data_IF_678086345935
#
_entry.id   IF_678086345935
#
_cell.length_a   1.000
_cell.length_b   1.000
_cell.length_c   1.000
_cell.angle_alpha   90.00
_cell.angle_beta   90.00
_cell.angle_gamma   90.00
#
_symmetry.space_group_name_H-M   'P 1'
#
loop_
_entity.id
_entity.type
_entity.pdbx_description
1 polymer ?
#
# COMPACT_ATOMS: atom_id res chain seq x y z
N UNK A 1 26.52 -7.26 15.96
CA UNK A 1 25.35 -5.63 16.30
C UNK A 1 23.98 -5.88 15.42
N UNK A 2 23.65 -5.81 14.09
CA UNK A 2 22.30 -6.00 13.62
C UNK A 2 21.44 -7.06 14.23
N UNK A 3 21.63 -8.20 14.30
CA UNK A 3 21.35 -8.69 14.84
C UNK A 3 20.63 -9.02 16.60
N UNK A 4 21.78 -7.83 17.31
CA UNK A 4 21.37 -8.00 18.21
C UNK A 4 20.16 -6.66 18.98
N UNK A 5 20.57 -5.53 17.77
CA UNK A 5 19.66 -4.86 17.53
C UNK A 5 18.14 -5.16 17.46
N UNK A 6 17.84 -6.06 16.73
CA UNK A 6 16.85 -6.67 16.13
C UNK A 6 16.07 -7.63 17.19
N UNK A 7 17.21 -8.27 17.90
CA UNK A 7 16.37 -8.99 18.85
C UNK A 7 16.08 -7.69 20.20
N UNK A 8 16.61 -7.00 20.72
CA UNK A 8 16.42 -5.90 21.75
C UNK A 8 15.27 -5.37 21.57
N UNK A 9 14.92 -4.60 19.96
CA UNK A 9 13.72 -3.57 19.65
C UNK A 9 12.29 -4.80 19.49
N UNK A 10 12.83 -6.12 19.22
CA UNK A 10 11.57 -6.95 18.83
C UNK A 10 11.26 -6.97 19.65
N UNK A 11 11.85 -7.53 21.34
CA UNK A 11 11.48 -7.56 22.74
C UNK A 11 10.57 -6.33 23.71
N UNK A 12 11.53 -5.47 23.25
CA UNK A 12 10.93 -4.29 23.76
C UNK A 12 9.36 -3.95 22.97
N UNK A 13 8.84 -3.97 21.59
CA UNK A 13 8.04 -3.98 20.91
C UNK A 13 7.02 -4.79 21.39
N UNK A 14 7.58 -5.92 21.34
CA UNK A 14 6.28 -7.14 22.13
C UNK A 14 6.02 -6.79 23.12
N UNK A 15 6.48 -6.35 24.36
CA UNK A 15 6.47 -5.91 26.00
C UNK A 15 5.45 -4.54 25.64
N UNK A 16 5.65 -3.65 24.33
CA UNK A 16 4.46 -2.32 24.34
C UNK A 16 3.19 -3.55 23.79
N UNK A 17 3.35 -3.92 23.02
CA UNK A 17 1.88 -4.52 22.32
C UNK A 17 1.70 -5.74 23.30
N UNK A 18 1.75 -6.34 24.16
CA UNK A 18 1.60 -6.82 25.74
C UNK A 18 1.07 -6.10 26.49
N UNK A 19 1.05 -4.53 27.03
CA UNK A 19 1.03 -3.71 27.92
C UNK A 19 0.19 -2.73 27.70
N UNK A 20 0.07 -2.50 26.07
CA UNK A 20 -1.44 -1.62 25.55
C UNK A 20 -2.18 -2.13 25.03
N UNK A 21 -1.59 -3.65 24.19
CA UNK A 21 -2.80 -4.45 23.90
C UNK A 21 -2.95 -3.62 22.10
N UNK A 22 -3.07 -3.30 21.66
CA UNK A 22 -3.80 -2.26 20.62
C UNK A 22 -4.24 -3.29 19.36
N UNK A 23 -4.92 -2.88 19.04
CA UNK A 23 -5.35 -3.50 17.36
C UNK A 23 -4.31 -3.61 16.23
N UNK A 24 -3.76 -4.88 15.97
CA UNK A 24 -2.66 -4.70 14.55
C UNK A 24 -2.99 -4.87 13.42
N UNK A 25 -3.57 -3.91 12.64
CA UNK A 25 -3.76 -4.25 11.09
C UNK A 25 -2.58 -3.57 9.97
N UNK A 26 -2.56 -5.12 9.53
CA UNK A 26 -1.38 -5.48 8.79
C UNK A 26 -1.40 -5.55 7.38
N UNK A 27 -0.35 -4.71 6.36
CA UNK A 27 -0.81 -4.69 4.82
C UNK A 27 -0.20 -5.16 4.32
N UNK A 28 0.07 -6.01 3.52
CA UNK A 28 1.04 -6.33 2.22
C UNK A 28 0.56 -6.69 0.88
N UNK A 29 1.50 -6.71 -0.03
CA UNK A 29 0.98 -6.84 -1.29
C UNK A 29 2.52 -6.11 -2.20
N UNK A 30 2.20 -6.44 -3.19
CA UNK A 30 3.29 -5.62 -4.64
C UNK A 30 3.13 -4.54 -4.60
N UNK A 31 1.48 -3.93 -5.35
CA UNK A 31 1.38 -2.78 -5.95
C UNK A 31 -0.18 -2.48 -4.31
N UNK A 32 -0.03 -0.90 -4.28
CA UNK A 32 -0.66 -0.75 -3.59
C UNK A 32 -1.08 -0.31 -1.36
N UNK A 33 0.20 -1.11 -1.18
CA UNK A 33 0.49 -1.45 0.16
C UNK A 33 0.30 0.38 1.14
N UNK A 34 1.56 0.81 0.49
CA UNK A 34 1.52 2.11 1.10
C UNK A 34 0.50 2.95 0.92
N UNK A 35 -0.26 2.89 -0.03
CA UNK A 35 -1.59 3.65 -0.14
C UNK A 35 -2.86 3.45 0.58
N UNK A 36 -2.89 2.17 0.59
CA UNK A 36 -3.82 1.37 1.40
C UNK A 36 -3.50 1.57 3.27
N UNK A 37 -2.28 1.55 3.68
CA UNK A 37 -1.96 1.88 4.59
C UNK A 37 -2.48 3.33 5.15
N UNK A 38 -2.07 4.33 4.60
CA UNK A 38 -2.30 5.43 4.51
C UNK A 38 -3.57 5.79 4.47
N UNK A 39 -4.51 5.48 3.77
CA UNK A 39 -6.58 5.70 3.59
C UNK A 39 -7.05 4.81 4.75
N UNK A 40 -6.46 3.70 4.84
CA UNK A 40 -6.65 2.85 6.70
C UNK A 40 -6.33 4.01 7.49
N UNK A 41 -5.36 4.86 7.92
CA UNK A 41 -5.07 5.37 8.80
C UNK A 41 -5.86 7.06 9.00
N UNK A 42 -6.11 7.38 7.67
CA UNK A 42 -6.79 8.22 7.52
C UNK A 42 -8.73 8.08 7.88
N UNK A 43 -9.05 6.82 7.40
CA UNK A 43 -10.24 6.59 8.43
C UNK A 43 -10.28 6.00 9.60
N UNK A 44 -9.81 5.40 10.10
CA UNK A 44 -9.82 4.97 11.84
C UNK A 44 -8.96 6.23 12.37
N UNK A 45 -8.37 7.06 11.96
CA UNK A 45 -8.17 8.60 12.48
C UNK A 45 -9.52 9.35 13.73
N UNK A 46 -10.59 9.14 12.49
CA UNK A 46 -12.25 9.44 12.91
C UNK A 46 -12.54 8.85 14.44
N UNK A 47 -12.38 7.80 14.40
CA UNK A 47 -12.58 6.98 15.54
C UNK A 47 -11.68 6.57 17.05
N UNK A 48 -10.43 6.39 16.33
CA UNK A 48 -8.95 5.91 16.96
C UNK A 48 -8.05 6.74 17.17
N UNK A 49 -7.49 6.45 18.10
CA UNK A 49 -5.62 7.29 18.26
C UNK A 49 -5.02 6.42 17.56
N UNK A 50 -4.40 6.33 16.21
CA UNK A 50 -3.65 5.80 15.29
C UNK A 50 -2.63 5.93 15.13
N UNK A 51 -1.74 5.15 14.75
CA UNK A 51 -0.23 5.54 14.41
C UNK A 51 -0.25 4.11 12.97
N UNK A 52 0.33 4.77 11.96
CA UNK A 52 0.72 4.02 10.91
C UNK A 52 2.61 4.69 10.44
N UNK A 53 3.15 3.08 9.98
CA UNK A 53 4.47 2.99 9.46
C UNK A 53 4.55 4.03 8.67
N UNK A 54 5.62 5.05 8.74
CA UNK A 54 6.29 5.70 7.61
C UNK A 54 6.85 5.44 6.70
N UNK A 55 6.63 5.70 5.72
CA UNK A 55 7.66 5.56 4.30
C UNK A 55 7.57 3.88 4.11
N UNK A 56 8.43 3.18 3.89
CA UNK A 56 8.82 2.04 3.86
C UNK A 56 9.70 0.98 5.15
N UNK A 57 9.33 1.66 6.56
CA UNK A 57 9.90 0.56 7.46
C UNK A 57 8.65 -0.05 7.56
N UNK A 58 8.82 -1.72 7.11
CA UNK A 58 7.94 -2.36 6.44
C UNK A 58 9.08 -4.05 6.97
N UNK A 59 9.79 -3.68 7.65
CA UNK A 59 10.89 -5.07 7.35
C UNK A 59 11.49 -5.15 9.09
N UNK A 60 12.11 -5.98 9.52
CA UNK A 60 12.49 -6.29 10.85
C UNK A 60 13.30 -5.62 11.90
N UNK A 61 13.68 -4.13 11.58
CA UNK A 61 13.74 -2.90 11.83
C UNK A 61 12.60 -1.76 12.03
N UNK A 62 12.03 -2.12 10.91
CA UNK A 62 11.05 -0.94 10.23
C UNK A 62 9.75 -0.97 11.27
N UNK A 63 9.16 -2.47 10.97
CA UNK A 63 8.10 -2.38 12.46
C UNK A 63 8.26 -2.47 13.70
N UNK A 64 9.18 -2.79 13.96
CA UNK A 64 9.25 -2.28 16.14
C UNK A 64 9.59 -0.99 15.98
N UNK A 65 9.99 -0.11 15.16
CA UNK A 65 10.95 1.27 15.07
C UNK A 65 9.35 1.91 15.24
N UNK A 66 8.28 1.51 14.56
CA UNK A 66 6.95 2.15 14.41
C UNK A 66 6.00 1.66 15.44
N UNK A 67 6.38 0.53 16.22
CA UNK A 67 5.14 0.41 17.45
C UNK A 67 5.93 0.83 18.61
N UNK A 68 7.33 1.36 18.69
CA UNK A 68 7.85 2.01 20.13
C UNK A 68 7.88 3.43 19.85
N UNK A 69 7.11 4.26 18.58
CA UNK A 69 7.29 5.71 18.37
C UNK A 69 7.29 5.58 16.44
N UNK A 70 6.63 7.03 16.67
CA UNK A 70 7.20 7.94 15.33
C UNK A 70 8.26 8.79 15.53
N UNK A 71 9.35 8.15 14.62
CA UNK A 71 10.80 7.75 15.01
C UNK A 71 11.12 8.32 13.35
N UNK A 72 10.12 8.11 12.19
CA UNK A 72 10.32 8.34 10.92
C UNK A 72 11.69 9.29 10.41
N UNK A 73 11.26 10.35 10.60
CA UNK A 73 11.77 11.75 9.75
C UNK A 73 13.47 11.36 10.65
N UNK A 74 13.54 11.25 11.81
CA UNK A 74 15.05 11.01 12.46
C UNK A 74 15.41 9.58 12.33
N UNK A 75 15.24 8.26 11.73
CA UNK A 75 15.34 7.72 11.18
C UNK A 75 16.18 7.83 9.68
N UNK A 76 15.45 8.42 8.96
CA UNK A 76 15.62 8.88 7.61
C UNK A 76 16.90 9.80 7.38
N UNK A 77 16.80 10.42 8.36
CA UNK A 77 17.47 11.85 8.51
C UNK A 77 19.02 11.39 9.05
N UNK A 78 19.51 10.51 9.72
CA UNK A 78 20.61 9.91 10.65
C UNK A 78 20.80 8.81 10.15
N UNK A 79 20.27 7.77 9.17
CA UNK A 79 20.83 6.51 8.78
C UNK A 79 20.66 5.99 9.41
N UNK A 80 20.24 5.58 10.73
CA UNK A 80 19.80 4.80 11.86
C UNK A 80 21.42 4.53 12.60
N UNK A 81 22.19 5.75 12.61
CA UNK A 81 23.28 5.69 13.64
C UNK A 81 23.16 5.11 14.91
N UNK A 82 24.13 4.13 15.44
CA UNK A 82 24.14 4.10 16.64
C UNK A 82 23.76 4.87 17.83
N UNK A 83 24.01 6.32 18.02
CA UNK A 83 23.38 6.63 18.86
C UNK A 83 21.89 6.93 18.57
N UNK A 84 21.19 7.04 17.56
CA UNK A 84 20.02 6.89 17.33
C UNK A 84 19.48 5.61 17.93
N UNK A 85 20.03 4.37 17.38
CA UNK A 85 19.09 3.33 18.40
C UNK A 85 19.37 3.35 20.09
N UNK A 86 20.97 3.91 20.10
CA UNK A 86 20.48 4.15 22.13
C UNK A 86 19.36 4.50 22.41
N UNK A 87 19.35 6.00 21.75
CA UNK A 87 18.14 6.77 22.23
C UNK A 87 16.88 6.20 21.99
N UNK A 88 16.61 5.73 21.27
CA UNK A 88 15.32 4.59 20.47
C UNK A 88 15.23 3.48 22.12
N UNK A 89 16.16 2.89 21.93
CA UNK A 89 15.84 1.66 23.57
C UNK A 89 15.64 2.90 24.23
N UNK A 90 16.22 3.50 24.79
CA UNK A 90 16.42 4.29 26.34
C UNK A 90 14.83 4.99 26.44
N UNK A 91 14.52 5.71 25.72
CA UNK A 91 13.06 6.41 25.30
C UNK A 91 11.71 5.32 25.24
N UNK A 92 12.43 4.05 24.41
CA UNK A 92 11.17 3.52 24.68
C UNK A 92 11.07 2.91 25.58
N UNK A 93 12.66 2.65 26.76
CA UNK A 93 12.02 2.20 27.85
C UNK A 93 11.75 2.80 28.43
N UNK A 94 11.41 4.12 28.65
CA UNK A 94 11.47 5.56 29.72
C UNK A 94 9.49 5.44 29.37
N UNK A 95 9.56 5.66 27.84
CA UNK A 95 7.54 5.56 27.59
C UNK A 95 7.12 4.55 28.18
N UNK A 96 7.61 3.08 27.89
CA UNK A 96 7.15 1.78 28.63
C UNK A 96 6.86 2.40 30.25
N UNK A 97 7.58 2.68 30.65
CA UNK A 97 7.39 3.06 32.27
C UNK A 97 6.26 4.05 32.62
N UNK A 98 6.38 5.16 32.24
CA UNK A 98 5.56 6.51 32.44
C UNK A 98 4.86 6.84 31.61
N UNK A 99 4.45 6.20 30.70
CA UNK A 99 3.54 6.59 29.65
C UNK A 99 2.21 5.56 29.95
N UNK A 100 0.99 6.27 30.36
CA UNK A 100 -0.14 5.74 29.75
C UNK A 100 -1.28 5.82 28.75
N UNK A 101 -0.54 6.78 27.76
CA UNK A 101 -1.38 6.85 26.51
C UNK A 101 -0.10 6.44 25.30
N UNK A 102 -0.87 5.32 24.32
CA UNK A 102 -0.89 4.59 23.13
C UNK A 102 -1.63 4.80 22.41
N UNK A 103 -1.23 4.41 20.68
CA UNK A 103 -1.89 4.39 20.13
C UNK A 103 -3.00 3.26 20.45
N UNK A 104 -4.34 3.16 20.10
CA UNK A 104 -5.36 2.12 20.05
C UNK A 104 -5.33 1.27 18.66
N UNK A 105 -4.65 1.34 17.79
CA UNK A 105 -4.88 1.01 16.39
C UNK A 105 -3.18 1.31 16.13
N UNK A 106 -2.88 -0.01 15.50
CA UNK A 106 -1.43 0.14 14.92
C UNK A 106 -1.53 -0.70 13.42
N UNK A 107 -1.27 0.50 12.20
CA UNK A 107 -1.15 -0.03 10.86
C UNK A 107 0.14 -0.18 10.77
N UNK A 108 0.44 -1.55 9.99
CA UNK A 108 1.83 -1.86 10.09
C UNK A 108 1.62 -2.24 8.67
N UNK A 109 2.97 -1.78 7.89
CA UNK A 109 3.38 -2.68 7.04
C UNK A 109 4.55 -3.71 6.73
N UNK A 110 4.15 -5.29 5.95
CA UNK A 110 4.93 -5.89 5.96
C UNK A 110 5.47 -6.46 4.59
N UNK A 111 6.79 -5.98 4.36
CA UNK A 111 7.66 -6.08 3.57
C UNK A 111 7.82 -7.80 3.23
N UNK A 112 8.00 -7.81 2.06
CA UNK A 112 8.87 -9.44 1.62
C UNK A 112 9.64 -9.50 0.35
N UNK A 113 10.73 -8.79 1.14
CA UNK A 113 12.03 -9.26 0.02
C UNK A 113 12.70 -10.81 0.05
N UNK A 114 12.28 -10.88 0.82
CA UNK A 114 12.74 -12.64 0.99
C UNK A 114 11.69 -13.86 1.38
N UNK A 115 11.91 -14.53 0.84
CA UNK A 115 11.11 -15.82 1.69
C UNK A 115 11.12 -15.77 3.30
N UNK A 116 10.19 -16.20 3.62
CA UNK A 116 10.03 -16.22 5.42
C UNK A 116 9.92 -14.69 5.36
N UNK A 117 10.16 -13.38 5.66
CA UNK A 117 9.85 -12.24 5.76
C UNK A 117 8.91 -12.22 6.60
N UNK A 118 7.43 -12.04 5.67
CA UNK A 118 6.28 -12.05 6.37
C UNK A 118 5.87 -12.96 7.33
N UNK A 119 6.24 -14.52 7.43
CA UNK A 119 6.66 -14.80 7.91
C UNK A 119 6.61 -14.61 9.58
N UNK A 120 8.13 -14.21 9.45
CA UNK A 120 8.66 -13.66 10.53
C UNK A 120 8.10 -12.86 11.22
N UNK A 121 7.60 -11.39 10.56
CA UNK A 121 6.88 -10.54 10.98
C UNK A 121 5.64 -11.30 11.45
N UNK A 122 4.64 -11.51 11.01
CA UNK A 122 3.52 -11.93 11.45
C UNK A 122 3.61 -12.89 12.93
N UNK A 123 4.50 -13.31 13.09
CA UNK A 123 4.80 -14.59 14.33
C UNK A 123 5.28 -13.13 15.07
N UNK A 124 6.18 -12.44 14.97
CA UNK A 124 6.90 -11.70 16.10
C UNK A 124 5.22 -10.32 16.34
N UNK A 125 4.38 -10.42 15.56
CA UNK A 125 3.42 -8.82 15.91
C UNK A 125 2.58 -9.54 14.65
N UNK A 126 1.92 -10.41 15.74
CA UNK A 126 0.57 -10.70 15.07
C UNK A 126 -0.50 -10.02 14.97
N UNK A 127 -0.91 -9.99 13.89
CA UNK A 127 -2.26 -8.97 13.07
C UNK A 127 -3.32 -9.68 13.49
N UNK A 128 -4.71 -8.22 13.96
CA UNK A 128 -5.84 -8.77 14.05
C UNK A 128 -6.63 -8.34 12.85
N UNK A 129 -6.32 -8.01 11.31
CA UNK A 129 -6.88 -7.97 10.53
C UNK A 129 -5.40 -7.60 9.76
N UNK A 130 -5.45 -8.30 8.13
CA UNK A 130 -4.67 -8.77 7.89
C UNK A 130 -5.05 -8.85 6.23
N UNK A 131 -4.18 -7.52 5.30
CA UNK A 131 -5.02 -6.77 4.00
C UNK A 131 -3.81 -7.42 3.01
N UNK A 132 -4.29 -7.91 1.81
CA UNK A 132 -3.52 -7.95 0.66
C UNK A 132 -4.13 -7.98 -0.87
N UNK A 133 -3.46 -6.55 -0.99
CA UNK A 133 -3.67 -5.68 -1.92
C UNK A 133 -3.64 -6.03 -3.25
N UNK A 134 -2.41 -6.24 -4.26
CA UNK A 134 -2.51 -7.26 -4.80
C UNK A 134 -0.80 -7.85 -5.33
N UNK A 135 -1.08 -8.91 -5.63
CA UNK A 135 0.04 -9.55 -6.41
C UNK A 135 0.45 -9.36 -7.37
N UNK A 136 0.25 -9.63 -8.30
CA UNK A 136 -0.17 -9.11 -9.99
C UNK A 136 0.42 -10.32 -10.80
N UNK A 137 0.84 -10.50 -11.89
CA UNK A 137 1.56 -11.71 -12.50
C UNK A 137 2.75 -11.88 -12.33
N UNK A 138 3.67 -10.77 -12.80
CA UNK A 138 5.64 -10.79 -12.59
C UNK A 138 5.28 -9.54 -11.02
N UNK A 139 5.49 -10.48 -10.23
CA UNK A 139 5.56 -9.49 -8.77
C UNK A 139 6.62 -9.18 -8.51
N UNK A 140 7.05 -7.93 -7.83
CA UNK A 140 8.14 -7.31 -7.72
C UNK A 140 8.97 -8.15 -6.76
N UNK A 141 9.94 -8.65 -6.65
CA UNK A 141 11.15 -8.94 -6.03
C UNK A 141 11.35 -10.66 -6.23
N UNK A 142 10.37 -11.28 -7.42
CA UNK A 142 10.49 -12.32 -7.87
C UNK A 142 11.81 -12.63 -8.51
N UNK A 143 13.15 -12.19 -8.65
CA UNK A 143 13.87 -12.85 -8.58
C UNK A 143 14.60 -13.20 -7.53
N UNK A 144 14.20 -12.95 -6.31
CA UNK A 144 14.91 -14.08 -4.71
C UNK A 144 13.53 -15.13 -4.68
N UNK A 145 13.16 -15.14 -5.26
CA UNK A 145 12.25 -16.50 -5.32
C UNK A 145 11.98 -17.06 -6.51
N UNK A 146 11.55 -18.73 -6.01
CA UNK A 146 11.47 -19.46 -7.13
C UNK A 146 10.36 -19.37 -8.70
N UNK A 147 9.59 -17.88 -8.06
CA UNK A 147 8.47 -17.74 -9.46
C UNK A 147 7.39 -16.98 -8.44
N UNK A 148 6.51 -16.26 -9.93
CA UNK A 148 5.17 -15.52 -9.05
C UNK A 148 4.63 -16.27 -7.71
N UNK A 149 4.04 -17.72 -8.14
CA UNK A 149 3.61 -18.19 -7.02
C UNK A 149 3.93 -18.12 -5.99
N UNK A 150 5.36 -18.43 -5.71
CA UNK A 150 6.55 -18.78 -4.29
C UNK A 150 6.21 -17.28 -3.99
N UNK A 151 6.32 -15.66 -4.26
CA UNK A 151 5.69 -14.88 -3.71
C UNK A 151 4.42 -14.45 -3.00
N UNK A 152 3.26 -15.11 -4.39
CA UNK A 152 2.50 -14.91 -3.55
C UNK A 152 1.76 -15.96 -2.19
N UNK A 153 2.54 -17.17 -2.48
CA UNK A 153 2.62 -18.06 -1.18
C UNK A 153 3.16 -17.09 -0.16
N UNK A 154 4.21 -16.16 -0.26
CA UNK A 154 5.03 -15.55 0.94
C UNK A 154 3.80 -14.81 1.39
N UNK A 155 3.18 -13.71 0.44
CA UNK A 155 2.08 -12.74 1.21
C UNK A 155 1.33 -13.40 1.68
N UNK A 156 0.91 -14.63 1.36
CA UNK A 156 -0.61 -15.63 2.37
C UNK A 156 0.16 -15.74 3.51
N UNK A 157 1.01 -16.08 3.91
CA UNK A 157 1.55 -16.27 5.35
C UNK A 157 1.28 -15.50 6.60
N UNK A 158 0.75 -13.83 5.72
CA UNK A 158 -0.19 -12.87 7.00
C UNK A 158 -1.41 -13.75 6.95
N UNK A 159 -2.11 -13.81 5.64
CA UNK A 159 -3.68 -14.16 6.12
C UNK A 159 -3.64 -15.51 6.73
N UNK A 160 -2.86 -16.74 6.67
CA UNK A 160 -2.30 -17.99 7.27
C UNK A 160 -2.63 -17.90 8.87
N UNK A 161 -1.81 -16.72 9.60
CA UNK A 161 -1.02 -16.37 10.67
C UNK A 161 -2.55 -16.12 11.76
N UNK A 162 -3.67 -15.34 10.69
CA UNK A 162 -5.23 -14.35 11.94
C UNK A 162 -5.35 -16.45 12.36
N UNK A 163 -6.24 -16.03 13.06
CA UNK A 163 -7.36 -16.40 13.92
C UNK A 163 -8.76 -16.45 13.56
N UNK A 164 -9.59 -17.69 14.10
CA UNK A 164 -10.78 -17.50 13.47
C UNK A 164 -11.58 -16.16 13.50
N UNK A 165 -11.18 -15.75 14.92
CA UNK A 165 -11.55 -14.09 15.59
C UNK A 165 -11.33 -13.06 14.59
N UNK A 166 -10.86 -13.17 13.88
CA UNK A 166 -9.72 -12.23 13.03
C UNK A 166 -10.20 -12.14 11.72
N UNK A 167 -9.52 -11.07 11.18
CA UNK A 167 -10.16 -10.57 9.72
C UNK A 167 -9.25 -10.89 8.57
N UNK A 168 -9.55 -11.25 7.31
CA UNK A 168 -8.69 -11.11 6.23
C UNK A 168 -9.29 -10.55 5.50
N UNK A 169 -8.98 -9.31 4.62
CA UNK A 169 -9.03 -8.72 3.71
C UNK A 169 -8.61 -8.52 2.44
N UNK A 170 -8.93 -9.22 1.44
CA UNK A 170 -8.58 -9.83 0.06
C UNK A 170 -8.96 -8.80 -1.39
N UNK A 171 -8.16 -8.54 -1.66
CA UNK A 171 -8.33 -7.61 -3.30
C UNK A 171 -9.49 -8.47 -4.20
N UNK A 172 -10.50 -8.41 -4.48
CA UNK A 172 -10.94 -9.18 -5.22
C UNK A 172 -10.78 -9.53 -7.00
N UNK A 173 -10.26 -8.03 -6.97
CA UNK A 173 -9.85 -7.96 -8.81
C UNK A 173 -8.27 -8.71 -8.87
N UNK A 174 -7.96 -9.32 -7.71
CA UNK A 174 -6.60 -10.37 -8.24
C UNK A 174 -7.10 -11.26 -8.17
N UNK A 175 -6.96 -12.72 -8.42
CA UNK A 175 -6.93 -14.06 -8.63
C UNK A 175 -6.08 -14.44 -7.74
N UNK A 176 -5.11 -14.08 -7.26
CA UNK A 176 -4.17 -14.98 -6.82
C UNK A 176 -4.47 -14.61 -5.21
N UNK A 177 -4.74 -12.92 -4.85
CA UNK A 177 -4.98 -12.92 -3.95
C UNK A 177 -6.72 -13.39 -3.51
N UNK A 178 -7.67 -13.51 -4.17
CA UNK A 178 -8.87 -13.79 -4.17
C UNK A 178 -8.74 -15.51 -3.46
N UNK A 179 -7.97 -16.00 -4.28
CA UNK A 179 -7.72 -18.08 -3.66
C UNK A 179 -7.43 -17.93 -3.09
N UNK A 180 -6.28 -16.95 -2.03
CA UNK A 180 -5.81 -16.77 -0.43
C UNK A 180 -7.06 -16.69 0.10
N UNK A 181 -8.17 -16.87 0.18
CA UNK A 181 -9.51 -17.19 1.29
C UNK A 181 -9.26 -18.49 1.54
N UNK A 182 -8.67 -19.75 0.61
CA UNK A 182 -8.72 -20.83 1.35
C UNK A 182 -7.23 -21.17 2.47
N UNK A 183 -6.79 -20.25 2.22
CA UNK A 183 -5.52 -20.33 3.73
C UNK A 183 -5.81 -19.88 4.51
N UNK A 184 -6.92 -19.26 5.20
CA UNK A 184 -6.90 -18.14 5.99
C UNK A 184 -8.28 -19.14 6.87
N UNK A 185 -8.33 -19.25 8.53
CA UNK A 185 -9.72 -19.12 8.87
C UNK A 185 -9.97 -18.35 10.05
N UNK A 186 -9.93 -16.64 9.58
CA UNK A 186 -10.23 -15.97 9.59
C UNK A 186 -11.30 -15.49 8.89
N UNK A 187 -12.57 -14.18 9.20
CA UNK A 187 -13.53 -13.97 8.39
C UNK A 187 -12.76 -12.77 7.60
N UNK A 188 -13.51 -13.56 6.33
CA UNK A 188 -12.60 -12.57 4.93
C UNK A 188 -13.94 -11.87 4.30
N UNK A 189 -12.80 -10.60 4.51
CA UNK A 189 -13.83 -9.60 3.61
C UNK A 189 -13.18 -9.29 1.90
N UNK A 190 -13.91 -9.10 0.91
CA UNK A 190 -13.67 -8.13 -0.28
C UNK A 190 -13.68 -7.19 -0.49
N UNK A 191 -12.67 -6.24 -1.05
CA UNK A 191 -12.83 -5.00 -1.77
C UNK A 191 -12.31 -5.17 -2.94
N UNK A 192 -13.17 -4.36 -4.03
CA UNK A 192 -12.61 -4.21 -5.71
C UNK A 192 -13.84 -3.69 -6.38
N UNK A 193 -14.02 -3.46 -7.41
CA UNK A 193 -14.45 -3.50 -8.66
C UNK A 193 -15.26 -4.52 -9.03
N UNK A 194 -14.58 -5.57 -8.98
CA UNK A 194 -15.82 -6.86 -9.99
C UNK A 194 -16.76 -7.17 -8.70
N UNK A 195 -17.50 -7.47 -9.62
CA UNK A 195 -19.26 -7.94 -8.96
C UNK A 195 -18.88 -9.11 -8.11
N UNK A 196 -19.84 -8.76 -6.95
CA UNK A 196 -19.43 -9.48 -5.59
C UNK A 196 -18.14 -9.31 -4.83
N UNK A 197 -17.67 -8.48 -4.61
CA UNK A 197 -16.74 -7.91 -3.88
C UNK A 197 -17.79 -7.36 -2.80
N UNK A 198 -16.58 -7.21 -1.21
CA UNK A 198 -17.87 -6.68 -0.23
C UNK A 198 -17.96 -5.23 -0.12
N UNK A 199 -16.93 -4.94 -0.24
CA UNK A 199 -17.22 -3.58 -0.67
C UNK A 199 -16.54 -3.41 -2.08
N UNK A 200 -17.72 -3.03 -2.37
CA UNK A 200 -17.32 -2.86 -4.43
C UNK A 200 -17.31 -1.50 -5.04
N UNK A 201 -16.42 -1.14 -5.29
CA UNK A 201 -16.66 0.02 -5.92
C UNK A 201 -16.85 -0.20 -7.46
N UNK A 202 -18.27 1.10 -7.56
CA UNK A 202 -18.90 1.68 -9.07
C UNK A 202 -18.76 3.04 -9.57
N UNK A 203 -19.30 2.88 -10.76
CA UNK A 203 -18.82 4.73 -11.00
C UNK A 203 -17.29 4.98 -11.10
N UNK A 204 -16.97 4.75 -11.29
CA UNK A 204 -15.51 4.81 -11.50
C UNK A 204 -15.38 6.03 -12.60
N UNK A 205 -14.80 7.32 -12.08
CA UNK A 205 -14.34 8.23 -13.09
C UNK A 205 -13.51 9.03 -12.50
N UNK A 206 -12.82 10.48 -13.39
CA UNK A 206 -12.09 11.81 -12.80
C UNK A 206 -12.72 12.80 -12.55
N UNK A 207 -12.84 13.45 -11.55
CA UNK A 207 -13.06 14.39 -11.06
C UNK A 207 -12.69 15.62 -11.89
N UNK A 208 -13.58 16.21 -12.74
CA UNK A 208 -12.74 17.31 -13.62
C UNK A 208 -13.25 18.76 -12.98
N UNK A 209 -12.24 19.61 -12.89
CA UNK A 209 -13.18 20.90 -12.36
C UNK A 209 -13.38 21.67 -13.63
N UNK A 210 -13.86 23.05 -13.41
CA UNK A 210 -14.64 23.55 -13.80
C UNK A 210 -13.70 24.25 -15.08
N UNK A 211 -12.14 24.47 -15.11
CA UNK A 211 -11.14 24.35 -15.84
C UNK A 211 -11.23 23.20 -16.97
N UNK A 212 -11.78 22.47 -17.18
CA UNK A 212 -11.93 21.14 -17.58
C UNK A 212 -10.67 19.95 -17.27
N UNK A 213 -9.95 20.44 -16.36
CA UNK A 213 -8.85 19.52 -15.82
C UNK A 213 -9.04 18.35 -14.77
N UNK A 214 -8.52 17.51 -14.79
CA UNK A 214 -8.77 16.36 -13.28
C UNK A 214 -8.15 17.15 -12.17
N UNK A 215 -9.17 16.90 -11.39
CA UNK A 215 -8.83 17.69 -9.87
C UNK A 215 -8.51 16.20 -9.40
N UNK A 216 -8.90 15.31 -9.48
CA UNK A 216 -8.85 13.95 -8.41
C UNK A 216 -9.75 12.85 -9.15
N UNK A 217 -10.00 11.63 -8.38
CA UNK A 217 -10.81 10.60 -8.68
C UNK A 217 -12.19 10.58 -7.93
N UNK A 218 -13.62 10.25 -8.65
CA UNK A 218 -14.51 10.02 -7.85
C UNK A 218 -15.31 8.86 -8.34
N UNK A 219 -15.91 8.09 -7.57
CA UNK A 219 -16.45 6.84 -7.35
C UNK A 219 -17.52 6.71 -6.23
N UNK A 220 -18.46 5.07 -6.27
CA UNK A 220 -19.53 4.82 -5.51
C UNK A 220 -18.81 3.37 -4.64
N UNK A 221 -18.96 3.84 -3.11
CA UNK A 221 -18.37 2.40 -2.49
C UNK A 221 -19.96 1.77 -2.14
N UNK A 222 -20.08 0.65 -2.42
CA UNK A 222 -21.38 -0.28 -1.88
C UNK A 222 -21.01 -1.59 -1.13
N UNK A 223 -21.69 -1.43 -0.05
CA UNK A 223 -21.91 -2.51 0.46
C UNK A 223 -23.59 -2.82 1.34
N UNK A 224 -23.40 -4.01 1.13
CA UNK A 224 -24.82 -4.41 0.90
C UNK A 224 -25.94 -3.57 0.05
N UNK A 225 -26.93 -3.08 0.44
CA UNK A 225 -28.30 -2.11 0.00
C UNK A 225 -27.45 -0.98 0.07
N UNK A 226 -26.53 -0.40 0.64
CA UNK A 226 -25.86 0.87 0.84
C UNK A 226 -25.49 1.16 0.44
N UNK A 227 -25.06 2.62 -0.67
CA UNK A 227 -23.76 3.20 -1.30
C UNK A 227 -23.49 4.71 -0.86
N UNK A 228 -22.38 5.06 -1.09
CA UNK A 228 -21.78 6.38 -0.40
C UNK A 228 -21.19 7.02 -1.84
N UNK A 229 -20.71 8.10 -2.28
CA UNK A 229 -20.01 8.82 -3.45
C UNK A 229 -18.54 9.03 -2.44
N UNK A 230 -17.65 8.49 -3.42
CA UNK A 230 -16.21 8.91 -2.19
C UNK A 230 -15.50 9.99 -3.53
N UNK A 231 -14.68 11.05 -3.00
CA UNK A 231 -13.77 11.86 -3.76
C UNK A 231 -12.38 11.78 -3.15
N UNK A 232 -11.33 11.66 -4.01
CA UNK A 232 -9.99 11.72 -3.97
C UNK A 232 -9.69 13.02 -3.81
N UNK A 233 -9.33 13.49 -3.23
CA UNK A 233 -8.68 15.23 -3.79
C UNK A 233 -7.13 15.01 -4.59
N UNK A 234 -6.24 15.85 -5.52
CA UNK A 234 -5.70 15.29 -6.12
C UNK A 234 -4.84 13.84 -6.20
N UNK A 235 -5.58 13.00 -6.53
CA UNK A 235 -4.78 11.84 -6.49
C UNK A 235 -6.17 10.87 -7.54
N UNK A 236 -5.00 10.40 -8.37
CA UNK A 236 -5.50 9.56 -10.14
C UNK A 236 -5.59 8.14 -9.42
N UNK A 237 -6.58 7.14 -10.26
CA UNK A 237 -6.19 6.12 -10.84
C UNK A 237 -6.84 5.06 -9.99
N UNK A 238 -7.09 3.60 -10.38
CA UNK A 238 -7.82 2.51 -9.65
C UNK A 238 -7.18 1.91 -8.88
N UNK A 239 -5.85 2.25 -8.88
CA UNK A 239 -5.19 1.63 -7.42
C UNK A 239 -5.59 2.73 -6.32
N UNK A 240 -5.55 3.95 -6.50
CA UNK A 240 -5.89 4.70 -5.01
C UNK A 240 -7.54 3.85 -4.79
N UNK A 241 -9.14 4.49 -5.67
CA UNK A 241 -9.97 3.90 -5.54
C UNK A 241 -10.15 2.35 -4.28
N UNK A 242 -8.98 1.30 -4.44
CA UNK A 242 -9.12 -0.11 -4.25
C UNK A 242 -8.11 0.50 -2.70
N UNK A 243 -7.16 1.33 -2.66
CA UNK A 243 -6.89 2.03 -1.55
C UNK A 243 -8.24 2.08 -0.63
N UNK A 244 -8.81 3.40 -0.89
CA UNK A 244 -10.05 3.38 -0.43
C UNK A 244 -10.98 2.24 0.12
N UNK A 245 -11.32 1.76 -0.57
CA UNK A 245 -12.27 0.34 -0.64
C UNK A 245 -11.83 -0.52 0.49
N UNK A 246 -10.32 -0.54 0.10
CA UNK A 246 -9.93 -1.34 1.55
C UNK A 246 -9.84 -0.69 2.81
N UNK A 247 -9.71 0.43 3.02
CA UNK A 247 -9.79 1.20 4.15
C UNK A 247 -11.29 1.24 4.51
N UNK A 248 -12.54 1.40 3.34
CA UNK A 248 -13.75 1.62 3.53
C UNK A 248 -13.92 -0.29 4.77
N UNK A 249 -13.49 -1.28 4.12
CA UNK A 249 -13.11 -2.47 4.18
C UNK A 249 -13.25 -2.64 6.15
N UNK A 250 -12.08 -2.01 6.30
CA UNK A 250 -11.54 -1.59 7.60
C UNK A 250 -12.28 -1.02 8.62
N UNK A 251 -12.80 0.16 7.65
CA UNK A 251 -14.03 1.29 8.85
C UNK A 251 -15.13 0.14 9.20
N UNK A 252 -15.68 -0.32 8.48
CA UNK A 252 -16.95 -0.70 8.44
C UNK A 252 -16.56 -2.37 9.67
N UNK A 253 -15.02 -2.87 9.54
CA UNK A 253 -14.71 -4.01 11.02
C UNK A 253 -14.84 -3.28 11.79
N UNK A 254 -14.45 -1.99 12.19
CA UNK A 254 -14.78 -1.11 13.31
C UNK A 254 -15.46 -0.49 13.55
N UNK A 255 -17.03 -0.70 12.33
CA UNK A 255 -18.16 -0.58 13.03
C UNK A 255 -18.75 1.03 12.28
N UNK A 256 -18.05 1.67 11.30
CA UNK A 256 -17.95 2.53 11.64
C UNK A 256 -18.98 2.40 9.86
N UNK A 257 -19.96 3.77 9.72
CA UNK A 257 -20.93 3.80 9.01
C UNK A 257 -20.14 4.51 7.38
N UNK A 258 -20.94 4.14 6.19
CA UNK A 258 -19.97 4.27 5.09
C UNK A 258 -19.71 5.99 4.81
N UNK A 259 -20.83 6.88 5.55
CA UNK A 259 -21.00 8.01 5.11
C UNK A 259 -19.38 8.62 6.12
N UNK A 260 -19.36 8.16 7.28
CA UNK A 260 -18.71 8.49 8.43
C UNK A 260 -17.01 8.20 7.51
N UNK A 261 -17.17 7.05 6.70
CA UNK A 261 -16.03 6.85 5.95
C UNK A 261 -15.70 7.28 4.69
N UNK A 262 -16.59 8.10 3.93
CA UNK A 262 -16.57 9.08 2.88
C UNK A 262 -16.24 10.10 3.40
N UNK A 263 -16.76 10.48 4.57
CA UNK A 263 -16.08 11.81 4.97
C UNK A 263 -14.81 11.30 5.51
N UNK A 264 -14.11 10.61 6.37
CA UNK A 264 -12.95 10.50 6.19
C UNK A 264 -11.63 10.85 4.93
N UNK A 265 -12.52 9.89 3.81
CA UNK A 265 -11.73 9.66 2.76
C UNK A 265 -11.75 10.93 2.36
N UNK A 266 -12.02 12.49 2.13
CA UNK A 266 -11.72 13.68 1.60
C UNK A 266 -10.83 14.21 2.23
N UNK A 267 -10.32 13.98 3.03
CA UNK A 267 -9.23 13.91 3.84
C UNK A 267 -7.76 13.15 3.49
N UNK A 268 -8.20 12.60 2.69
CA UNK A 268 -6.96 11.49 2.22
C UNK A 268 -6.10 12.45 1.51
N UNK A 269 -4.38 11.84 1.57
CA UNK A 269 -3.77 12.38 0.49
C UNK A 269 -3.17 11.12 0.13
N UNK A 270 -2.83 10.95 -1.31
CA UNK A 270 -1.64 10.09 -1.77
C UNK A 270 -0.56 10.46 -1.07
N UNK A 271 0.49 9.22 -0.71
CA UNK A 271 1.86 9.40 -1.01
C UNK A 271 2.06 9.98 -1.82
N UNK A 272 3.52 10.52 -1.94
CA UNK A 272 4.36 11.21 -2.71
C UNK A 272 5.17 10.00 -3.55
N UNK A 273 4.89 10.22 -5.36
CA UNK A 273 5.17 9.20 -6.19
C UNK A 273 4.20 8.25 -6.12
N UNK A 274 2.76 8.18 -5.94
CA UNK A 274 1.72 7.49 -6.10
C UNK A 274 0.32 7.54 -6.91
N UNK A 275 0.37 7.74 -7.60
CA UNK A 275 -0.42 8.20 -8.85
C UNK A 275 -0.92 9.94 -8.43
N UNK A 276 0.06 10.40 -7.87
CA UNK A 276 -0.59 12.40 -7.19
C UNK A 276 -0.44 13.39 -8.40
N UNK A 277 -1.21 14.00 -8.38
CA UNK A 277 -1.38 14.98 -9.62
C UNK A 277 -0.48 15.90 -8.91
N UNK A 278 0.08 16.56 -9.71
CA UNK A 278 0.52 18.03 -9.97
C UNK A 278 0.41 19.05 -11.12
N UNK A 279 0.45 20.22 -10.23
CA UNK A 279 0.93 21.40 -11.59
C UNK A 279 2.18 21.05 -12.03
N UNK A 280 2.35 21.10 -13.52
CA UNK A 280 3.39 21.59 -14.40
C UNK A 280 3.48 23.46 -15.07
N UNK A 281 4.88 23.38 -15.31
CA UNK A 281 4.49 24.47 -16.59
C UNK A 281 4.08 24.54 -17.31
N UNK A 282 3.78 25.66 -18.15
CA UNK A 282 2.99 25.99 -19.36
C UNK A 282 1.27 25.29 -19.38
N UNK A 283 0.52 25.14 -17.94
CA UNK A 283 -0.38 24.45 -18.35
C UNK A 283 -0.44 23.03 -18.54
N UNK A 284 0.94 22.31 -18.07
CA UNK A 284 0.89 20.87 -17.56
C UNK A 284 0.47 19.89 -16.70
N UNK A 285 -0.08 19.14 -16.60
CA UNK A 285 -0.42 18.03 -15.64
C UNK A 285 1.05 17.06 -15.23
N UNK A 286 1.40 16.52 -14.02
CA UNK A 286 1.86 15.81 -14.01
C UNK A 286 1.53 14.58 -13.14
N UNK A 287 1.70 13.55 -13.60
CA UNK A 287 1.22 12.21 -13.17
C UNK A 287 2.50 12.22 -12.33
N UNK A 288 2.83 11.76 -10.98
CA UNK A 288 3.66 11.72 -10.60
C UNK A 288 3.48 10.13 -9.59
N UNK A 289 4.33 8.92 -10.35
CA UNK A 289 4.40 7.93 -9.91
C UNK A 289 5.45 7.39 -9.89
N UNK A 290 6.60 7.90 -8.93
CA UNK A 290 8.09 7.45 -9.40
C UNK A 290 8.63 7.34 -8.37
N UNK A 291 7.93 6.81 -6.86
CA UNK A 291 8.33 5.73 -5.93
C UNK A 291 8.93 4.66 -5.91
N UNK A 292 8.54 3.55 -7.18
CA UNK A 292 8.90 3.10 -7.83
C UNK A 292 8.23 2.08 -8.81
N UNK A 293 8.93 1.15 -9.47
CA UNK A 293 8.45 0.69 -10.87
C UNK A 293 8.10 -0.49 -10.72
N UNK A 294 6.49 -1.37 -11.04
CA UNK A 294 6.71 -2.63 -11.44
C UNK A 294 5.97 -2.52 -12.68
N UNK A 295 5.67 -3.89 -12.85
CA UNK A 295 4.93 -4.70 -14.36
C UNK A 295 3.63 -4.62 -14.04
N UNK A 296 2.48 -4.44 -13.06
CA UNK A 296 1.70 -4.13 -12.48
C UNK A 296 1.26 -2.87 -11.89
N UNK A 297 2.59 -2.05 -11.68
CA UNK A 297 2.04 -0.23 -10.91
C UNK A 297 2.09 -0.01 -12.45
N UNK A 298 3.16 0.32 -13.30
CA UNK A 298 3.57 0.70 -14.44
C UNK A 298 2.12 0.90 -15.36
N UNK A 299 1.70 -0.51 -15.78
CA UNK A 299 0.05 -0.81 -16.46
C UNK A 299 -0.67 0.41 -15.79
N UNK A 300 -1.35 0.32 -14.41
CA UNK A 300 -2.11 0.75 -13.77
C UNK A 300 -2.11 2.62 -13.96
N UNK A 301 -0.70 2.89 -13.99
CA UNK A 301 -0.05 4.10 -14.44
C UNK A 301 -0.65 5.13 -15.95
N UNK A 302 -0.14 3.32 -16.62
CA UNK A 302 -0.33 4.16 -18.41
C UNK A 302 -2.04 3.81 -18.33
N UNK A 303 -2.62 2.88 -17.71
CA UNK A 303 -4.13 3.06 -18.32
C UNK A 303 -4.60 3.79 -17.30
N UNK A 304 -4.16 4.55 -16.32
CA UNK A 304 -4.98 6.03 -15.91
C UNK A 304 -4.49 7.23 -16.64
N UNK A 305 -2.74 7.04 -17.66
CA UNK A 305 -3.12 8.74 -18.34
C UNK A 305 -3.27 7.92 -19.70
N UNK A 306 -4.18 7.09 -20.22
CA UNK A 306 -5.00 6.25 -21.81
C UNK A 306 -6.22 6.80 -21.23
N UNK A 307 -7.16 6.89 -19.79
CA UNK A 307 -8.30 7.22 -20.17
C UNK A 307 -8.16 8.32 -19.52
N UNK A 308 -7.28 9.03 -19.06
CA UNK A 308 -7.83 9.99 -18.99
C UNK A 308 -7.89 11.49 -19.74
N UNK A 309 -8.96 12.24 -19.61
CA UNK A 309 -9.11 13.24 -20.49
C UNK A 309 -8.06 14.58 -20.65
N UNK A 310 -7.81 14.36 -22.32
CA UNK A 310 -6.53 15.32 -22.55
C UNK A 310 -6.53 15.57 -23.98
N UNK A 311 -6.29 16.85 -23.99
CA UNK A 311 -6.50 17.88 -25.14
C UNK A 311 -5.18 18.00 -25.39
N UNK A 312 -4.46 18.15 -25.37
CA UNK A 312 -2.76 18.30 -25.36
C UNK A 312 -1.97 16.43 -25.08
N UNK A 313 -0.66 16.76 -25.57
CA UNK A 313 -0.15 15.34 -25.72
C UNK A 313 0.35 14.68 -24.69
N UNK A 314 0.18 13.74 -24.41
CA UNK A 314 0.86 12.51 -23.78
C UNK A 314 2.26 12.01 -23.44
N UNK A 315 2.67 12.37 -22.63
CA UNK A 315 3.80 12.26 -22.87
C UNK A 315 4.24 11.39 -20.98
N UNK A 316 4.98 10.78 -21.72
CA UNK A 316 5.65 9.08 -20.49
C UNK A 316 7.27 9.44 -20.30
N UNK A 317 7.22 9.33 -18.74
CA UNK A 317 9.32 9.08 -18.64
C UNK A 317 8.83 7.71 -17.79
N UNK A 318 9.59 6.63 -18.28
CA UNK A 318 9.68 5.61 -17.71
C UNK A 318 11.05 5.29 -17.27
N UNK A 319 11.21 4.57 -16.07
CA UNK A 319 12.61 4.27 -15.61
C UNK A 319 12.08 2.25 -15.84
N UNK A 320 13.73 2.02 -15.57
CA UNK A 320 13.83 0.39 -15.02
C UNK A 320 12.93 -0.30 -14.12
N UNK A 321 12.60 -1.54 -14.36
CA UNK A 321 11.40 -2.39 -13.43
C UNK A 321 12.88 -3.13 -13.11
N UNK A 322 13.10 -2.66 -11.53
CA UNK A 322 14.44 -3.60 -11.06
C UNK A 322 13.59 -4.98 -10.38
N UNK A 323 14.07 -5.79 -9.98
CA UNK A 323 14.31 -6.94 -9.00
C UNK A 323 13.15 -8.31 -9.90
N UNK A 324 13.14 -8.48 -11.29
CA UNK A 324 12.53 -8.72 -12.22
C UNK A 324 12.96 -10.42 -12.54
N UNK A 325 14.44 -10.14 -12.41
CA UNK A 325 15.27 -11.30 -12.61
C UNK A 325 14.69 -11.98 -14.33
N UNK A 326 14.40 -12.81 -14.79
CA UNK A 326 14.49 -13.16 -15.71
C UNK A 326 13.01 -12.81 -17.17
N UNK A 327 12.24 -12.25 -16.33
CA UNK A 327 10.97 -11.80 -16.26
C UNK A 327 11.25 -10.37 -16.69
N UNK A 328 12.46 -9.77 -16.46
CA UNK A 328 12.33 -7.85 -16.75
C UNK A 328 12.62 -7.92 -18.12
N UNK A 329 13.10 -8.90 -19.48
CA UNK A 329 12.78 -8.06 -20.13
C UNK A 329 11.14 -8.19 -21.14
N UNK A 330 10.93 -9.15 -21.16
CA UNK A 330 9.30 -9.28 -21.42
C UNK A 330 8.59 -8.09 -20.28
N UNK A 331 8.57 -7.78 -19.50
CA UNK A 331 8.11 -6.71 -18.55
C UNK A 331 7.74 -5.13 -19.66
N UNK A 332 9.09 -5.04 -19.61
CA UNK A 332 9.75 -3.98 -20.12
C UNK A 332 9.21 -3.90 -21.52
N UNK A 333 8.74 -4.70 -22.60
CA UNK A 333 8.45 -5.00 -24.08
C UNK A 333 7.20 -4.40 -23.18
N UNK A 334 6.45 -5.61 -22.75
CA UNK A 334 4.50 -4.99 -22.64
C UNK A 334 4.45 -3.42 -21.83
N UNK A 335 5.34 -3.29 -21.17
CA UNK A 335 4.91 -1.80 -21.03
C UNK A 335 5.53 -0.50 -21.88
N UNK A 336 6.42 -0.62 -22.88
CA UNK A 336 6.58 -0.09 -23.89
C UNK A 336 5.65 -0.35 -25.37
N UNK A 337 4.60 -1.57 -25.70
CA UNK A 337 3.55 -1.56 -26.32
C UNK A 337 2.40 -1.41 -25.67
N UNK A 338 2.27 -1.06 -24.53
CA UNK A 338 0.63 -0.12 -24.08
C UNK A 338 1.18 0.88 -24.40
N UNK A 339 2.48 1.44 -23.96
CA UNK A 339 2.32 3.28 -24.15
C UNK A 339 2.43 3.88 -25.62
N UNK A 340 3.17 2.67 -26.45
CA UNK A 340 3.24 3.08 -27.58
C UNK A 340 1.50 3.07 -28.35
N UNK A 341 0.85 2.45 -28.01
CA UNK A 341 -0.15 2.58 -28.41
C UNK A 341 -1.57 3.84 -28.37
N UNK A 342 -1.19 4.98 -27.78
CA UNK A 342 -1.94 6.31 -27.17
C UNK A 342 -0.70 7.20 -26.51
N UNK A 343 0.49 7.07 -26.74
CA UNK A 343 1.35 7.65 -26.23
C UNK A 343 2.35 8.76 -27.30
N UNK A 344 2.27 9.94 -26.97
CA UNK A 344 3.02 11.19 -28.31
C UNK A 344 4.14 10.84 -28.12
N UNK A 345 5.07 10.95 -26.92
CA UNK A 345 6.10 11.17 -26.90
C UNK A 345 6.50 10.14 -25.19
N UNK A 346 7.02 9.15 -25.76
CA UNK A 346 7.81 7.99 -24.88
C UNK A 346 9.26 8.67 -24.56
N UNK A 347 9.95 8.59 -23.28
CA UNK A 347 11.13 8.86 -22.33
C UNK A 347 11.61 7.60 -21.75
N UNK A 348 12.50 7.08 -22.54
CA UNK A 348 13.22 5.54 -21.07
C UNK A 348 14.18 6.42 -20.57
N UNK A 349 14.44 5.75 -19.56
CA UNK A 349 15.54 6.14 -18.23
C UNK A 349 16.22 4.89 -17.85
N UNK A 350 17.20 4.43 -17.75
CA UNK A 350 17.81 3.43 -17.66
C UNK A 350 18.40 2.53 -18.65
N UNK A 351 19.32 1.10 -17.95
CA UNK A 351 19.74 0.35 -18.98
C UNK A 351 19.02 -0.72 -19.50
N UNK A 352 17.86 -1.19 -18.54
CA UNK A 352 16.42 -2.26 -18.49
C UNK A 352 15.49 -1.41 -19.85
N UNK A 353 15.15 0.23 -19.37
CA UNK A 353 14.30 0.81 -19.82
C UNK A 353 14.03 0.89 -21.68
N UNK A 354 15.46 0.45 -22.26
CA UNK A 354 16.21 0.40 -24.24
C UNK A 354 14.71 -0.43 -24.47
N UNK A 355 14.33 -1.18 -23.96
CA UNK A 355 13.30 -2.61 -24.04
C UNK A 355 11.94 -2.49 -24.05
N UNK A 356 11.47 -1.11 -23.49
CA UNK A 356 10.33 -0.34 -23.67
C UNK A 356 10.84 0.36 -25.23
N UNK A 357 11.97 1.21 -25.07
CA UNK A 357 11.69 1.63 -26.39
C UNK A 357 12.01 0.77 -27.40
N UNK A 358 12.36 0.11 -27.61
CA UNK A 358 12.81 -1.09 -28.73
C UNK A 358 11.41 -1.99 -28.87
N UNK A 359 10.63 -1.51 -28.29
CA UNK A 359 8.89 -2.76 -28.54
C UNK A 359 7.81 -1.58 -28.95
#
# INVERSE_FOLDING_TARGET
MKRLLQFVLTVLARVYIWRYKPVIVAVTGNVGKTSTKEAIGTVLAKIKRVRTSAGNLNNELGVPLTILGDWSDEYYENGGSPLFWVKIIALGALRLAFSASYPEVLILEYGADRPKDIKKLANKFKPHIGIITAVGEIPVHVEYFSGPEAVAKEKAKLIESLSPSDFAVLNHDDLAVLNMKEKTKARVWTFGFTEGSKVQISNFDFKIGDDGRPKGTIFKLNYGESFVPVKLEDTLGRSQALAAAAAAAVGLIFDMNLVTISDALLSYQAPKGRLKLLNGIKNSLIIDDTYNASPSATHLALDTLKTLPCEGRRITILGDMLELGKYSINAHREAGNLAGSFVDLLICVGSRAKFIADS
#
